data_IF_670992743522
#
_entry.id   IF_670992743522
#
_cell.length_a   1.000
_cell.length_b   1.000
_cell.length_c   1.000
_cell.angle_alpha   90.00
_cell.angle_beta   90.00
_cell.angle_gamma   90.00
#
_symmetry.space_group_name_H-M   'P 1'
#
loop_
_entity.id
_entity.type
_entity.pdbx_description
1 polymer ?
#
# COMPACT_ATOMS: atom_id res chain seq x y z
N UNK A 1 62.66 -20.26 -36.72
CA UNK A 1 61.69 -21.35 -35.90
C UNK A 1 60.21 -20.32 -36.09
N UNK A 2 59.27 -21.29 -37.20
CA UNK A 2 57.92 -20.42 -37.25
C UNK A 2 56.58 -21.85 -37.19
N UNK A 3 56.48 -21.19 -35.80
CA UNK A 3 55.69 -22.10 -35.38
C UNK A 3 54.25 -22.44 -36.23
N UNK A 4 53.66 -23.34 -36.63
CA UNK A 4 52.31 -23.12 -37.29
C UNK A 4 51.34 -23.30 -36.67
N UNK A 5 50.63 -22.34 -36.47
CA UNK A 5 48.82 -22.69 -35.68
C UNK A 5 48.09 -22.94 -36.65
N UNK A 6 47.85 -24.43 -36.69
CA UNK A 6 46.45 -25.14 -37.45
C UNK A 6 45.13 -24.59 -36.82
N UNK A 7 44.59 -23.47 -37.71
CA UNK A 7 43.30 -23.21 -37.56
C UNK A 7 42.00 -24.43 -38.05
N UNK A 8 41.78 -25.19 -36.44
CA UNK A 8 40.63 -26.06 -37.12
C UNK A 8 39.26 -25.43 -37.32
N UNK A 9 38.84 -25.77 -38.85
CA UNK A 9 37.64 -25.04 -38.91
C UNK A 9 36.66 -26.21 -38.36
N UNK A 10 36.03 -25.17 -37.36
CA UNK A 10 34.73 -25.69 -36.61
C UNK A 10 33.63 -26.02 -37.95
N UNK A 11 33.17 -28.10 -38.56
CA UNK A 11 32.92 -28.03 -39.05
C UNK A 11 31.31 -27.82 -38.66
N UNK A 12 31.01 -27.06 -39.76
CA UNK A 12 29.53 -26.37 -39.54
C UNK A 12 28.52 -27.68 -40.10
N UNK A 13 27.97 -28.36 -39.30
CA UNK A 13 26.98 -28.94 -39.20
C UNK A 13 25.55 -28.25 -39.35
N UNK A 14 24.72 -27.81 -40.12
CA UNK A 14 23.06 -27.27 -40.65
C UNK A 14 22.61 -28.17 -40.16
N UNK A 15 21.67 -27.33 -39.44
CA UNK A 15 20.39 -27.90 -38.46
C UNK A 15 19.77 -28.29 -40.09
N UNK A 16 18.61 -29.34 -39.25
CA UNK A 16 17.96 -30.17 -40.37
C UNK A 16 16.29 -29.59 -39.57
N UNK A 17 15.30 -29.32 -40.55
CA UNK A 17 14.54 -28.38 -40.50
C UNK A 17 13.53 -29.47 -39.74
N UNK A 18 13.52 -30.96 -39.65
CA UNK A 18 13.02 -31.87 -39.02
C UNK A 18 13.99 -31.87 -37.61
N UNK A 19 14.89 -31.22 -37.00
CA UNK A 19 15.38 -31.28 -35.41
C UNK A 19 14.57 -29.72 -34.94
N UNK A 20 14.91 -28.44 -35.37
CA UNK A 20 13.72 -27.78 -35.09
C UNK A 20 12.54 -27.92 -34.98
N UNK A 21 11.89 -28.62 -35.85
CA UNK A 21 10.13 -28.46 -35.98
C UNK A 21 10.20 -29.89 -34.50
N UNK A 22 10.66 -31.05 -34.41
CA UNK A 22 10.55 -31.67 -33.36
C UNK A 22 10.79 -30.51 -31.67
N UNK A 23 11.91 -30.13 -31.61
CA UNK A 23 12.26 -29.13 -30.68
C UNK A 23 11.16 -27.94 -30.50
N UNK A 24 10.96 -27.62 -31.34
CA UNK A 24 9.20 -26.61 -31.50
C UNK A 24 8.40 -27.16 -30.75
N UNK A 25 7.83 -28.16 -31.11
CA UNK A 25 6.89 -29.59 -30.67
C UNK A 25 6.95 -29.59 -29.58
N UNK A 26 8.32 -30.06 -28.90
CA UNK A 26 8.10 -30.43 -27.27
C UNK A 26 8.22 -29.38 -26.63
N UNK A 27 9.03 -27.74 -26.77
CA UNK A 27 8.63 -26.65 -26.59
C UNK A 27 6.99 -26.21 -26.44
N UNK A 28 6.69 -26.25 -27.53
CA UNK A 28 4.63 -26.05 -26.86
C UNK A 28 3.99 -26.50 -26.53
N UNK A 29 4.49 -28.30 -26.04
CA UNK A 29 3.57 -29.02 -25.41
C UNK A 29 4.04 -28.83 -23.78
N UNK A 30 5.38 -28.61 -23.96
CA UNK A 30 6.03 -28.29 -22.25
C UNK A 30 4.93 -26.66 -22.10
N UNK A 31 5.22 -25.77 -22.56
CA UNK A 31 5.04 -24.56 -22.52
C UNK A 31 3.70 -24.73 -22.22
N UNK A 32 2.42 -25.17 -22.77
CA UNK A 32 1.08 -25.85 -22.85
C UNK A 32 0.35 -26.19 -21.43
N UNK A 33 1.65 -26.49 -20.63
CA UNK A 33 0.83 -27.24 -19.21
C UNK A 33 1.96 -26.13 -18.43
N UNK A 34 3.27 -25.92 -18.22
CA UNK A 34 3.66 -24.75 -17.35
C UNK A 34 3.19 -23.91 -17.61
N UNK A 35 2.61 -23.10 -18.01
CA UNK A 35 2.50 -21.50 -17.92
C UNK A 35 1.20 -21.18 -17.30
N UNK A 36 -0.03 -22.41 -17.32
CA UNK A 36 -0.85 -21.75 -16.68
C UNK A 36 -0.81 -22.58 -14.93
N UNK A 37 0.07 -23.49 -14.80
CA UNK A 37 0.51 -23.43 -13.73
C UNK A 37 1.43 -22.52 -12.98
N UNK A 38 2.16 -22.15 -13.66
CA UNK A 38 2.95 -21.07 -13.44
C UNK A 38 2.59 -19.81 -12.58
N UNK A 39 1.32 -19.60 -14.09
CA UNK A 39 0.26 -18.06 -13.24
C UNK A 39 -0.40 -18.96 -11.87
N UNK A 40 -1.12 -19.77 -11.92
CA UNK A 40 -2.05 -19.87 -10.69
C UNK A 40 -0.63 -19.81 -9.42
N UNK A 41 0.13 -20.31 -9.85
CA UNK A 41 1.51 -20.19 -8.50
C UNK A 41 1.65 -18.92 -8.00
N UNK A 42 2.02 -18.11 -9.12
CA UNK A 42 1.93 -16.62 -9.07
C UNK A 42 1.39 -16.16 -8.48
N UNK A 43 -0.04 -16.74 -8.64
CA UNK A 43 -1.50 -15.13 -8.24
C UNK A 43 -1.72 -15.85 -6.62
N UNK A 44 -1.04 -17.58 -6.17
CA UNK A 44 -1.06 -17.62 -4.63
C UNK A 44 -0.13 -16.97 -3.86
N UNK A 45 0.90 -17.05 -5.06
CA UNK A 45 2.20 -16.21 -4.05
C UNK A 45 1.80 -14.37 -4.00
N UNK A 46 0.99 -13.74 -4.40
CA UNK A 46 0.47 -12.80 -4.08
C UNK A 46 -0.52 -12.45 -3.09
N UNK A 47 -1.46 -13.66 -3.19
CA UNK A 47 -2.52 -13.55 -2.28
C UNK A 47 -2.11 -13.53 -0.74
N UNK A 48 -0.72 -14.21 -0.71
CA UNK A 48 0.27 -14.57 0.70
C UNK A 48 1.14 -13.67 0.71
N UNK A 49 1.33 -12.93 -0.28
CA UNK A 49 2.08 -11.53 0.25
C UNK A 49 1.32 -10.58 0.32
N UNK A 50 -0.14 -10.49 -0.05
CA UNK A 50 -0.56 -8.76 0.65
C UNK A 50 -1.48 -9.64 2.13
N UNK A 51 -1.99 -11.10 2.41
CA UNK A 51 -2.05 -10.98 3.77
C UNK A 51 -0.84 -10.84 4.94
N UNK A 52 0.70 -11.05 3.97
CA UNK A 52 1.31 -10.30 5.51
C UNK A 52 1.66 -9.29 4.91
N UNK A 53 1.42 -8.26 3.95
CA UNK A 53 1.62 -6.83 3.87
C UNK A 53 0.54 -6.24 4.68
N UNK A 54 -0.50 -6.87 4.55
CA UNK A 54 -1.73 -5.79 5.24
C UNK A 54 -1.39 -6.07 6.86
N UNK A 55 -1.27 -7.34 7.33
CA UNK A 55 -0.77 -7.85 8.95
C UNK A 55 0.36 -7.10 9.20
N UNK A 56 1.89 -6.80 8.39
CA UNK A 56 2.57 -5.95 8.60
C UNK A 56 2.11 -4.26 9.21
N UNK A 57 1.03 -3.86 7.81
CA UNK A 57 0.84 -2.69 8.19
C UNK A 57 -0.27 -2.03 9.46
N UNK A 58 -1.09 -3.02 9.61
CA UNK A 58 -2.16 -3.21 10.89
C UNK A 58 -0.82 -3.12 12.32
N UNK A 59 -0.06 -4.29 11.96
CA UNK A 59 1.30 -3.88 13.29
C UNK A 59 1.73 -2.27 13.48
N UNK A 60 1.83 -1.90 12.27
CA UNK A 60 2.70 -0.69 12.48
C UNK A 60 1.90 0.49 12.38
N UNK A 61 0.53 0.50 12.09
CA UNK A 61 -0.64 1.57 12.63
C UNK A 61 -0.41 0.95 13.90
N UNK A 62 -0.78 0.41 14.79
CA UNK A 62 -0.79 -0.27 16.32
C UNK A 62 0.33 0.05 16.94
N UNK A 63 1.39 0.11 16.32
CA UNK A 63 2.85 0.83 17.03
C UNK A 63 2.62 2.19 17.00
N UNK A 64 2.39 2.90 16.13
CA UNK A 64 2.44 4.71 15.79
C UNK A 64 1.16 4.78 16.81
N UNK A 65 0.36 3.79 16.94
CA UNK A 65 -1.36 4.48 17.99
C UNK A 65 -0.41 4.90 19.50
N UNK A 66 -0.10 3.90 19.70
CA UNK A 66 0.72 3.00 20.99
C UNK A 66 1.70 4.12 21.43
N UNK A 67 2.75 4.85 20.55
CA UNK A 67 3.68 6.09 20.92
C UNK A 67 2.93 7.35 20.62
N UNK A 68 2.11 7.45 19.80
CA UNK A 68 1.65 9.10 19.51
C UNK A 68 0.11 9.11 20.06
N UNK A 69 -0.64 7.80 19.81
CA UNK A 69 -1.89 7.93 20.53
C UNK A 69 -3.12 7.88 19.26
N UNK A 70 -2.40 8.09 18.20
CA UNK A 70 -2.85 8.44 16.69
C UNK A 70 -3.06 7.25 16.09
N UNK A 71 -4.23 6.95 14.86
CA UNK A 71 -3.89 6.51 13.77
C UNK A 71 -3.88 7.35 12.81
N UNK A 72 -2.92 6.93 11.78
CA UNK A 72 -2.42 7.68 10.56
C UNK A 72 -2.81 7.20 9.52
N UNK A 73 -3.20 8.24 8.51
CA UNK A 73 -2.70 7.57 7.29
C UNK A 73 -1.66 6.61 6.85
N UNK A 74 -2.01 5.49 6.13
CA UNK A 74 -0.72 4.74 5.98
C UNK A 74 0.44 5.20 5.16
N UNK A 75 0.57 6.21 4.12
CA UNK A 75 1.78 6.87 3.72
C UNK A 75 2.40 7.62 4.81
N UNK A 76 2.10 7.96 5.83
CA UNK A 76 2.73 8.77 7.10
C UNK A 76 3.61 7.88 7.54
N UNK A 77 3.33 6.37 7.70
CA UNK A 77 3.76 5.17 8.27
C UNK A 77 5.27 4.95 8.09
N UNK A 78 5.22 5.45 6.84
CA UNK A 78 6.52 5.22 6.08
C UNK A 78 7.57 6.95 6.66
N UNK A 79 7.15 7.27 7.06
CA UNK A 79 7.63 8.99 7.24
C UNK A 79 8.96 8.45 8.30
N UNK A 80 10.66 9.38 7.71
CA UNK A 80 11.35 9.69 8.76
C UNK A 80 11.27 10.50 9.69
N UNK A 81 11.70 10.43 11.07
CA UNK A 81 11.89 11.26 11.83
C UNK A 81 12.51 12.89 11.80
N UNK A 82 11.69 13.84 12.15
CA UNK A 82 12.46 15.23 11.02
C UNK A 82 13.60 15.70 12.24
N UNK A 83 15.09 15.66 11.73
CA UNK A 83 16.04 16.34 12.67
C UNK A 83 15.79 17.74 13.19
N UNK A 84 15.91 18.32 14.24
CA UNK A 84 15.92 18.80 14.73
C UNK A 84 16.57 20.73 14.36
N UNK A 85 17.45 20.30 13.66
CA UNK A 85 18.90 21.10 13.18
C UNK A 85 19.82 21.15 11.99
N UNK A 86 18.65 20.22 10.89
CA UNK A 86 19.54 20.19 9.36
C UNK A 86 17.92 20.59 8.08
N UNK A 87 18.37 21.47 7.82
CA UNK A 87 17.65 21.89 6.25
C UNK A 87 16.84 21.16 5.57
N UNK A 88 17.72 20.11 5.57
CA UNK A 88 17.75 19.41 3.91
C UNK A 88 17.59 17.39 4.01
N UNK A 89 16.11 17.87 3.28
CA UNK A 89 15.72 16.52 2.31
C UNK A 89 15.51 14.81 3.02
N UNK A 90 14.19 14.48 3.11
CA UNK A 90 13.38 13.34 3.21
C UNK A 90 12.11 13.37 3.21
N UNK A 91 11.52 12.27 3.27
CA UNK A 91 10.32 11.92 3.26
C UNK A 91 9.85 11.92 5.05
N UNK A 92 9.98 13.15 5.26
CA UNK A 92 9.90 13.28 6.84
C UNK A 92 8.49 13.86 7.15
N UNK A 93 7.62 13.63 8.46
CA UNK A 93 6.42 14.09 8.72
C UNK A 93 5.98 15.54 9.13
N UNK A 94 7.20 16.69 8.82
CA UNK A 94 6.94 17.72 8.57
C UNK A 94 7.02 18.36 7.14
N UNK A 95 6.86 17.66 6.28
CA UNK A 95 6.54 17.96 4.68
C UNK A 95 5.45 17.44 4.10
N UNK A 96 4.53 16.67 4.67
CA UNK A 96 3.11 16.40 4.46
C UNK A 96 2.19 17.64 4.50
N UNK A 97 0.90 17.70 3.63
CA UNK A 97 0.09 18.51 3.12
C UNK A 97 -0.04 19.08 5.00
N UNK A 98 0.14 20.60 5.76
CA UNK A 98 -0.24 21.28 6.70
C UNK A 98 -1.98 21.13 6.59
N UNK A 99 -2.50 20.36 7.99
CA UNK A 99 -4.51 20.34 7.95
C UNK A 99 -4.72 20.14 6.98
N UNK A 100 -3.96 19.19 5.59
CA UNK A 100 -5.03 18.19 4.73
C UNK A 100 -5.61 16.89 5.34
N UNK A 101 -4.15 16.47 6.08
CA UNK A 101 -4.31 14.84 7.09
C UNK A 101 -5.32 15.10 8.32
N UNK A 102 -6.07 14.00 8.22
CA UNK A 102 -6.73 13.87 9.23
C UNK A 102 -5.78 12.78 10.56
N UNK A 103 -6.48 12.77 11.52
CA UNK A 103 -5.87 11.96 12.30
C UNK A 103 -7.09 11.09 13.20
N UNK A 104 -6.82 10.19 13.61
CA UNK A 104 -8.14 9.26 14.62
C UNK A 104 -7.41 8.71 15.94
N UNK A 105 -8.09 9.30 16.47
CA UNK A 105 -8.06 8.79 17.95
C UNK A 105 -8.36 7.37 18.82
N UNK A 106 -7.89 6.41 18.41
CA UNK A 106 -8.10 5.31 18.47
C UNK A 106 -8.93 4.66 20.19
N UNK A 107 -9.14 5.88 20.91
CA UNK A 107 -9.65 5.95 22.12
C UNK A 107 -10.88 6.27 22.60
N UNK A 108 -11.62 7.22 20.98
CA UNK A 108 -12.93 7.51 20.81
C UNK A 108 -13.38 7.11 19.78
N UNK A 109 -14.70 6.72 20.17
CA UNK A 109 -15.61 6.20 18.54
C UNK A 109 -15.34 6.85 17.42
N UNK A 110 -15.09 6.19 16.82
CA UNK A 110 -15.47 7.19 14.80
C UNK A 110 -16.40 7.81 15.18
N UNK A 111 -17.92 7.34 15.50
CA UNK A 111 -18.64 8.98 15.02
C UNK A 111 -18.68 9.91 16.17
N UNK A 112 -18.13 9.95 17.01
CA UNK A 112 -17.70 11.20 17.85
C UNK A 112 -16.62 12.05 17.69
N UNK A 113 -15.81 11.42 16.51
CA UNK A 113 -14.76 11.55 15.91
C UNK A 113 -15.39 12.38 14.04
N UNK A 114 -16.24 12.00 13.84
CA UNK A 114 -16.92 12.07 11.98
C UNK A 114 -17.30 13.97 12.16
N UNK A 115 -16.80 14.60 11.44
CA UNK A 115 -16.33 16.02 11.16
C UNK A 115 -15.56 16.58 12.16
N UNK A 116 -15.20 16.31 13.12
CA UNK A 116 -14.14 16.89 14.25
C UNK A 116 -13.23 15.99 14.19
N UNK A 117 -12.47 15.32 13.23
CA UNK A 117 -11.18 14.59 13.52
C UNK A 117 -10.10 15.88 13.49
N UNK A 118 -8.97 15.70 14.84
CA UNK A 118 -7.55 16.60 14.23
C UNK A 118 -7.15 16.25 13.23
N UNK A 119 -6.67 17.35 12.85
CA UNK A 119 -5.55 17.45 11.44
C UNK A 119 -4.19 17.34 11.68
N UNK A 120 -3.21 16.73 11.25
CA UNK A 120 -1.72 16.93 10.80
C UNK A 120 -1.72 18.34 10.66
N UNK A 121 -1.47 18.84 11.71
CA UNK A 121 -0.46 20.26 11.45
C UNK A 121 0.35 20.74 12.43
N UNK A 122 1.24 21.48 11.88
CA UNK A 122 2.68 22.19 12.81
C UNK A 122 2.19 22.97 13.40
N UNK A 123 0.98 23.87 13.13
CA UNK A 123 0.70 25.25 13.89
C UNK A 123 -0.98 24.64 14.59
N UNK A 124 -1.20 23.63 14.48
CA UNK A 124 -2.09 23.14 15.61
C UNK A 124 -2.00 23.43 17.20
N UNK A 125 -3.42 23.99 17.48
CA UNK A 125 -3.37 24.17 19.14
C UNK A 125 -3.61 23.20 19.97
N UNK A 126 -3.73 21.67 19.23
CA UNK A 126 -3.67 20.38 20.23
C UNK A 126 -1.93 20.05 20.49
N UNK A 127 -1.64 20.24 21.47
CA UNK A 127 -0.44 19.89 22.45
C UNK A 127 0.16 18.21 21.75
N UNK A 128 -0.72 17.25 21.82
CA UNK A 128 -1.02 15.66 21.33
C UNK A 128 -0.44 15.52 19.81
N UNK A 129 -0.78 16.58 18.80
CA UNK A 129 -0.45 16.44 17.62
C UNK A 129 1.08 17.24 17.59
N UNK A 130 1.17 18.21 18.09
CA UNK A 130 2.11 18.72 18.08
C UNK A 130 3.66 18.11 18.18
N UNK A 131 2.86 16.98 19.57
CA UNK A 131 4.17 16.69 20.04
C UNK A 131 4.36 15.07 19.36
N UNK A 132 3.33 14.74 18.65
CA UNK A 132 3.86 13.53 17.60
C UNK A 132 4.44 14.67 16.20
N UNK A 133 4.26 15.57 16.48
CA UNK A 133 5.07 16.03 14.65
C UNK A 133 6.54 16.02 15.64
N UNK A 134 6.46 16.82 16.36
CA UNK A 134 8.33 17.08 17.05
C UNK A 134 8.86 15.78 17.58
N UNK A 135 8.34 14.85 18.27
CA UNK A 135 8.42 13.50 18.16
C UNK A 135 8.53 12.51 17.58
N UNK A 136 8.04 12.53 16.47
CA UNK A 136 7.81 11.37 15.32
C UNK A 136 8.92 10.56 16.01
N UNK A 137 8.25 9.04 16.04
CA UNK A 137 9.67 7.92 16.12
C UNK A 137 9.58 7.13 14.88
N UNK A 138 8.99 7.24 13.87
CA UNK A 138 9.18 6.41 12.56
C UNK A 138 10.47 6.08 11.96
N UNK A 139 10.65 5.63 10.91
CA UNK A 139 9.57 5.20 10.11
C UNK A 139 8.70 3.73 10.80
N UNK A 140 7.65 3.37 10.70
CA UNK A 140 7.08 2.12 11.24
C UNK A 140 6.50 1.14 10.15
N UNK A 141 7.15 1.24 9.10
CA UNK A 141 7.04 0.68 8.29
C UNK A 141 7.85 0.84 7.01
N UNK A 142 8.65 -0.01 6.01
CA UNK A 142 8.98 0.27 5.03
C UNK A 142 8.07 -0.46 3.78
N UNK A 143 7.04 0.27 2.85
CA UNK A 143 6.59 -0.77 2.04
C UNK A 143 7.69 -0.23 0.51
N UNK A 144 7.30 -1.28 -0.59
CA UNK A 144 7.64 -0.95 -2.16
C UNK A 144 6.70 -0.16 -2.59
N UNK A 145 7.33 1.42 -2.72
CA UNK A 145 6.46 2.66 -3.27
C UNK A 145 6.65 2.49 -4.90
N UNK A 146 5.48 2.56 -4.98
CA UNK A 146 5.23 2.63 -6.52
C UNK A 146 4.95 4.12 -7.30
N UNK A 147 5.68 5.07 -7.67
CA UNK A 147 6.02 5.86 -8.73
C UNK A 147 7.17 6.07 -9.42
N UNK A 148 6.92 5.34 -10.95
CA UNK A 148 7.85 5.95 -11.60
C UNK A 148 7.19 6.86 -12.93
N UNK A 149 8.10 7.66 -12.67
CA UNK A 149 8.15 9.03 -13.35
C UNK A 149 9.80 9.47 -12.98
N UNK A 150 10.08 10.15 -14.40
CA UNK A 150 11.87 10.58 -14.83
C UNK A 150 12.90 10.77 -13.71
N UNK A 151 12.73 10.69 -12.23
CA UNK A 151 13.95 10.98 -11.06
C UNK A 151 13.60 9.78 -10.09
N UNK A 152 13.92 8.50 -9.88
CA UNK A 152 14.34 7.46 -9.22
C UNK A 152 13.88 8.10 -7.76
N UNK A 153 12.59 7.83 -7.14
CA UNK A 153 12.32 8.22 -5.84
C UNK A 153 13.70 7.39 -4.64
N UNK A 154 14.28 6.63 -4.97
CA UNK A 154 15.12 6.41 -4.19
C UNK A 154 16.43 7.20 -3.68
N UNK A 155 16.43 8.52 -4.62
CA UNK A 155 17.54 9.35 -4.73
C UNK A 155 17.05 10.20 -3.40
N UNK A 156 17.91 9.84 -2.50
CA UNK A 156 18.31 11.08 -1.06
C UNK A 156 18.17 12.44 -1.61
N UNK A 157 18.50 12.99 -2.75
CA UNK A 157 18.94 13.94 -2.84
C UNK A 157 17.53 14.37 -3.87
N UNK A 158 16.38 13.74 -4.18
CA UNK A 158 15.51 14.59 -4.82
C UNK A 158 14.42 15.31 -3.97
N UNK A 159 14.51 16.36 -4.81
CA UNK A 159 13.28 17.57 -4.31
C UNK A 159 12.43 17.38 -5.24
N UNK A 160 11.28 16.36 -4.37
CA UNK A 160 9.96 16.36 -4.86
C UNK A 160 8.73 16.60 -4.40
N UNK A 161 8.33 18.27 -4.07
CA UNK A 161 8.12 18.68 -3.00
C UNK A 161 6.19 18.48 -3.01
N UNK A 162 5.67 17.08 -4.15
CA UNK A 162 4.78 16.95 -4.49
C UNK A 162 4.26 15.53 -4.65
N UNK A 163 5.44 15.07 -5.14
CA UNK A 163 5.16 13.22 -5.38
C UNK A 163 5.18 12.21 -4.02
N UNK A 164 6.34 12.89 -3.39
CA UNK A 164 6.59 12.08 -2.16
C UNK A 164 5.49 11.98 -1.31
N UNK A 165 4.73 13.19 -1.42
CA UNK A 165 3.54 12.95 -0.54
C UNK A 165 2.62 12.22 -0.73
N UNK A 166 2.28 11.44 -1.44
CA UNK A 166 1.07 10.36 -1.74
C UNK A 166 1.77 9.28 -2.03
N UNK A 167 3.05 8.77 -0.99
CA UNK A 167 3.46 7.34 -1.27
C UNK A 167 3.20 6.36 -0.91
N UNK A 168 1.38 5.87 -1.47
CA UNK A 168 0.66 5.14 -0.96
C UNK A 168 1.13 3.58 -1.15
N UNK A 169 0.65 2.67 0.08
CA UNK A 169 1.59 1.41 0.27
C UNK A 169 0.54 0.73 -0.85
N UNK A 170 0.81 -0.10 -2.11
CA UNK A 170 0.69 -0.66 -3.04
C UNK A 170 0.26 -2.64 -2.78
N UNK A 171 -0.64 -2.72 -2.91
CA UNK A 171 -0.72 -4.17 -2.86
C UNK A 171 0.28 -5.23 -4.03
N UNK A 172 0.17 -6.54 -3.91
CA UNK A 172 0.79 -7.38 -5.49
C UNK A 172 0.04 -7.05 -7.06
N UNK A 173 -1.30 -6.54 -6.95
CA UNK A 173 -1.65 -6.22 -7.99
C UNK A 173 -1.43 -4.92 -8.76
N UNK A 174 -0.79 -4.11 -7.31
CA UNK A 174 -0.55 -2.77 -7.92
C UNK A 174 -1.90 -1.40 -7.64
N UNK A 175 -2.73 -2.05 -6.91
CA UNK A 175 -3.77 -1.10 -6.43
C UNK A 175 -3.33 -1.07 -4.75
N UNK A 176 -3.69 0.19 -4.44
CA UNK A 176 -3.06 1.32 -2.99
C UNK A 176 -4.00 0.11 -1.76
N UNK A 177 -3.57 0.15 -1.10
CA UNK A 177 -4.02 -0.26 0.42
C UNK A 177 -5.70 0.61 1.11
N UNK A 178 -6.38 0.15 1.35
CA UNK A 178 -7.31 0.51 2.07
C UNK A 178 -7.79 0.66 3.44
N UNK A 179 -7.97 1.50 3.85
CA UNK A 179 -8.00 1.63 5.53
C UNK A 179 -9.69 1.81 5.56
N UNK A 180 -10.15 1.20 6.55
CA UNK A 180 -11.64 1.25 7.31
C UNK A 180 -11.69 1.21 8.23
N UNK A 181 -12.29 2.09 8.85
CA UNK A 181 -13.07 2.39 10.31
C UNK A 181 -14.52 1.64 10.35
N UNK A 182 -14.72 1.37 11.51
CA UNK A 182 -16.14 0.70 12.11
C UNK A 182 -17.41 1.62 11.06
N UNK A 183 -17.11 2.80 10.84
CA UNK A 183 -18.21 3.57 10.12
C UNK A 183 -18.04 3.05 8.65
N UNK A 184 -17.57 2.80 7.97
CA UNK A 184 -16.62 2.99 6.81
C UNK A 184 -15.62 3.02 6.21
N UNK A 185 -15.14 3.20 4.56
CA UNK A 185 -14.05 3.22 3.97
C UNK A 185 -13.10 4.83 5.04
N UNK A 186 -11.98 4.69 5.01
CA UNK A 186 -11.23 6.45 5.69
C UNK A 186 -10.25 7.03 4.08
N UNK A 187 -11.04 7.83 4.09
CA UNK A 187 -10.42 8.93 3.30
C UNK A 187 -11.14 9.53 2.23
N UNK A 188 -11.11 10.91 1.80
CA UNK A 188 -11.97 11.56 0.86
C UNK A 188 -12.53 10.93 -0.31
N UNK A 189 -11.10 10.59 -1.03
CA UNK A 189 -11.45 9.68 -2.35
C UNK A 189 -10.79 8.57 -2.24
N UNK A 190 -11.11 8.19 -1.18
CA UNK A 190 -10.79 6.53 -1.11
C UNK A 190 -11.12 5.55 -2.20
N UNK A 191 -12.71 5.61 -2.47
CA UNK A 191 -13.05 5.04 -3.82
C UNK A 191 -11.98 5.21 -5.15
N UNK A 192 -11.58 6.40 -5.18
CA UNK A 192 -10.66 6.75 -6.62
C UNK A 192 -9.72 5.47 -6.83
N UNK A 193 -9.47 5.27 -8.07
CA UNK A 193 -9.17 4.16 -8.52
C UNK A 193 -7.85 4.65 -9.40
N UNK A 194 -8.06 6.20 -10.02
CA UNK A 194 -6.79 6.73 -10.73
C UNK A 194 -5.56 6.91 -10.08
N UNK A 195 -5.08 6.20 -9.67
CA UNK A 195 -3.65 6.08 -9.15
C UNK A 195 -2.63 7.16 -10.14
N UNK A 196 -2.76 7.53 -10.93
CA UNK A 196 -1.77 8.39 -11.56
C UNK A 196 -1.95 10.45 -11.26
N UNK A 197 -3.42 10.31 -10.70
CA UNK A 197 -3.30 11.72 -10.70
C UNK A 197 -2.96 12.05 -9.10
N UNK A 198 -2.33 12.60 -8.90
CA UNK A 198 -1.83 12.95 -7.93
C UNK A 198 -2.27 14.19 -7.34
N UNK A 199 -3.74 14.70 -8.00
CA UNK A 199 -4.23 15.88 -7.19
C UNK A 199 -5.24 15.34 -6.00
N UNK A 200 -5.09 13.94 -6.02
CA UNK A 200 -6.59 13.50 -5.31
C UNK A 200 -5.29 12.71 -4.13
N UNK A 201 -5.52 12.80 -2.92
CA UNK A 201 -5.11 11.63 -1.69
C UNK A 201 -6.16 10.57 -1.71
N UNK A 202 -5.77 9.54 -1.58
CA UNK A 202 -6.78 8.03 -1.36
C UNK A 202 -6.90 8.04 0.06
N UNK A 203 -6.32 8.22 1.01
CA UNK A 203 -5.89 8.22 1.87
C UNK A 203 -5.59 9.39 3.10
N UNK A 204 -6.96 10.13 2.80
CA UNK A 204 -6.19 11.37 3.80
C UNK A 204 -6.72 11.20 5.07
N UNK A 205 -7.51 10.53 5.69
CA UNK A 205 -7.38 9.56 7.06
C UNK A 205 -8.92 10.44 7.34
N UNK A 206 -9.64 10.84 6.52
CA UNK A 206 -11.01 11.66 6.92
C UNK A 206 -11.96 10.36 7.19
N UNK A 207 -12.58 9.97 8.09
CA UNK A 207 -13.76 9.55 8.23
C UNK A 207 -15.03 9.64 7.46
N UNK A 208 -15.57 8.57 6.71
CA UNK A 208 -16.70 8.77 6.27
C UNK A 208 -17.59 7.88 6.53
N UNK A 209 -18.87 8.10 6.11
CA UNK A 209 -19.89 6.93 5.99
C UNK A 209 -20.25 6.39 4.88
N UNK A 210 -19.12 6.24 3.94
CA UNK A 210 -19.62 5.75 2.65
C UNK A 210 -18.86 4.27 2.97
N UNK A 211 -19.62 3.44 1.77
CA UNK A 211 -19.52 1.86 2.19
C UNK A 211 -20.35 1.18 2.82
N UNK A 212 -21.29 0.13 3.08
CA UNK A 212 -22.30 -0.77 3.42
C UNK A 212 -21.46 -1.44 4.34
N UNK A 213 -20.07 -1.88 4.06
CA UNK A 213 -19.23 -2.96 4.77
C UNK A 213 -19.04 -2.57 6.22
N UNK A 214 -20.09 -2.63 6.95
CA UNK A 214 -20.32 -2.52 8.37
C UNK A 214 -18.94 -3.63 9.13
N UNK A 215 -17.92 -3.05 9.16
CA UNK A 215 -16.65 -3.74 9.70
C UNK A 215 -16.79 -3.96 11.36
N UNK A 216 -16.82 -4.35 12.16
CA UNK A 216 -16.65 -4.31 13.63
C UNK A 216 -15.33 -3.56 13.69
N UNK A 217 -14.16 -3.43 13.33
CA UNK A 217 -13.42 -2.74 13.79
C UNK A 217 -12.31 -2.14 12.80
N UNK A 218 -11.66 -1.31 13.18
CA UNK A 218 -10.48 -1.04 12.49
C UNK A 218 -10.10 -2.33 10.71
N UNK A 219 -9.80 -1.94 9.90
CA UNK A 219 -9.37 -2.92 8.74
C UNK A 219 -8.31 -2.34 7.78
N UNK A 220 -7.44 -3.18 7.44
CA UNK A 220 -6.80 -2.84 6.25
C UNK A 220 -7.10 -3.80 5.29
N UNK A 221 -7.71 -3.04 3.67
CA UNK A 221 -8.08 -4.00 2.68
C UNK A 221 -7.17 -3.90 1.04
N UNK A 222 -6.94 -5.11 0.85
CA UNK A 222 -6.75 -5.01 -0.85
C UNK A 222 -8.25 -5.70 -1.21
N UNK A 223 -8.25 -5.19 -2.58
CA UNK A 223 -9.26 -5.33 -3.43
C UNK A 223 -8.83 -6.55 -4.34
N UNK A 224 -7.70 -6.88 -3.89
CA UNK A 224 -7.34 -8.42 -4.72
C UNK A 224 -7.24 -8.50 -5.80
N UNK A 225 -7.91 -9.04 -6.88
CA UNK A 225 -6.70 -9.75 -8.50
C UNK A 225 -7.53 -9.04 -9.29
N UNK A 226 -9.40 -8.38 -8.72
CA UNK A 226 -10.17 -7.92 -9.76
C UNK A 226 -9.98 -6.38 -9.73
N UNK A 227 -9.90 -5.80 -8.29
CA UNK A 227 -9.40 -4.51 -8.22
C UNK A 227 -10.50 -3.95 -8.14
N UNK A 228 -12.00 -4.65 -7.94
CA UNK A 228 -12.93 -3.44 -7.73
C UNK A 228 -13.59 -4.25 -6.31
N UNK A 229 -13.83 -2.89 -5.59
CA UNK A 229 -14.40 -3.08 -4.27
C UNK A 229 -15.75 -3.63 -4.00
N UNK A 230 -15.61 -5.06 -3.27
CA UNK A 230 -17.16 -5.71 -2.81
C UNK A 230 -17.82 -4.79 -2.24
N UNK A 231 -17.97 -3.24 -2.63
CA UNK A 231 -19.11 -2.82 -1.96
C UNK A 231 -20.28 -3.04 -1.83
N UNK A 232 -20.87 -4.32 -2.33
CA UNK A 232 -22.53 -4.61 -2.16
C UNK A 232 -22.43 -5.77 -1.41
N UNK A 233 -23.63 -6.11 -0.48
CA UNK A 233 -23.86 -7.31 0.38
C UNK A 233 -24.50 -8.49 -0.91
N UNK A 234 -23.88 -9.60 -1.19
CA UNK A 234 -24.52 -10.57 -2.02
C UNK A 234 -23.46 -10.80 -3.32
N UNK A 235 -22.58 -10.53 -3.62
CA UNK A 235 -21.78 -11.01 -4.71
C UNK A 235 -20.87 -11.79 -4.08
N UNK A 236 -21.05 -13.09 -4.94
CA UNK A 236 -20.39 -14.75 -4.22
C UNK A 236 -19.10 -15.13 -4.68
N UNK A 237 -18.25 -13.97 -5.26
CA UNK A 237 -16.96 -13.72 -5.42
C UNK A 237 -16.11 -12.81 -4.94
N UNK A 238 -15.91 -13.53 -3.30
CA UNK A 238 -15.04 -12.58 -2.44
C UNK A 238 -13.32 -13.37 -2.71
N UNK A 239 -12.72 -11.66 -3.37
CA UNK A 239 -11.37 -11.98 -3.24
C UNK A 239 -10.69 -10.63 -2.77
N UNK A 240 -11.20 -10.17 -2.16
CA UNK A 240 -11.23 -9.13 -0.97
C UNK A 240 -10.18 -9.90 -0.11
N UNK A 241 -9.34 -9.08 0.30
CA UNK A 241 -8.11 -9.35 1.58
C UNK A 241 -8.27 -8.32 2.80
N UNK A 242 -8.87 -8.37 3.60
CA UNK A 242 -9.34 -8.17 4.71
C UNK A 242 -8.36 -8.73 5.93
N UNK A 243 -7.85 -7.86 6.51
CA UNK A 243 -6.72 -8.02 7.90
C UNK A 243 -7.80 -6.70 8.98
N UNK A 244 -8.20 -7.34 10.30
CA UNK A 244 -8.54 -6.59 11.40
C UNK A 244 -7.77 -6.28 12.38
N UNK A 245 -8.16 -4.64 12.46
CA UNK A 245 -6.93 -4.68 13.82
C UNK A 245 -7.44 -3.44 14.81
N UNK A 246 -7.18 -3.26 15.71
CA UNK A 246 -7.70 -2.18 16.97
C UNK A 246 -8.55 -3.07 18.32
N UNK A 247 -8.97 -2.14 19.06
CA UNK A 247 -9.51 -2.83 20.02
C UNK A 247 -10.85 -3.12 19.61
N UNK A 248 -11.73 -3.85 19.87
CA UNK A 248 -12.84 -4.45 19.87
C UNK A 248 -13.93 -3.57 20.45
N UNK A 249 -13.87 -2.48 21.34
CA UNK A 249 -14.12 -2.47 22.35
C UNK A 249 -15.09 -0.68 22.67
N UNK A 250 -15.20 0.08 21.27
CA UNK A 250 -16.23 0.62 21.40
C UNK A 250 -17.47 0.65 20.48
N UNK A 251 -17.94 -0.17 20.83
CA UNK A 251 -19.03 -1.09 20.52
C UNK A 251 -19.89 -0.21 19.46
N UNK A 252 -20.05 -0.76 17.99
CA UNK A 252 -21.28 -0.34 17.30
C UNK A 252 -22.60 -0.43 17.74
N UNK A 253 -23.83 0.57 18.07
CA UNK A 253 -25.04 -0.08 18.38
C UNK A 253 -25.28 -0.99 17.15
N UNK A 254 -25.10 -1.89 17.71
CA UNK A 254 -25.64 -3.12 16.85
C UNK A 254 -27.10 -3.55 17.88
N UNK A 255 -28.07 -2.69 17.57
CA UNK A 255 -29.12 -2.92 17.86
C UNK A 255 -29.91 -1.68 17.63
N UNK A 256 -31.16 -1.31 16.81
CA UNK A 256 -32.36 -0.89 16.25
C UNK A 256 -32.23 0.26 15.37
N UNK A 257 -31.92 -0.17 13.99
CA UNK A 257 -32.35 0.46 13.21
C UNK A 257 -33.90 -0.55 12.63
N UNK A 258 -35.08 0.38 12.58
CA UNK A 258 -36.33 -0.45 12.48
C UNK A 258 -36.11 -1.27 11.03
#
# INVERSE_FOLDING_TARGET
>A
MKTMIRIRYYDRRGLTLTELLVVMLIIGLLSSVAVPVYINRMEDARVRLAWAECREIAMAEEQCAMIHGFYVPFQVLSDLPHPKNLTIQGDTIRNEPDGQLYLINPLIRPQDQLGNQLRLSTTSNNPRVRDMIDHWGGPFISYHRVYTGDKDPKDINFINTTEVRLDFPLDPWGQPYRFYSPLGIIGTNALNTDITNLTYSFSDGALTSSDDRNFQRYAVVSFGRDGIPETQAGVNNRDDIIYFFGIAGVESEFGLRP
#
